data_IF_885307729496
#
_entry.id   IF_885307729496
#
_cell.length_a   1.000
_cell.length_b   1.000
_cell.length_c   1.000
_cell.angle_alpha   90.00
_cell.angle_beta   90.00
_cell.angle_gamma   90.00
#
_symmetry.space_group_name_H-M   'P 1'
#
loop_
_entity.id
_entity.type
_entity.pdbx_description
1 polymer ?
#
# COMPACT_ATOMS: atom_id res chain seq x y z
N UNK A 1 -10.84 -31.77 -19.06
CA UNK A 1 -10.11 -31.25 -20.58
C UNK A 1 -11.58 -32.06 -21.76
N UNK A 2 -11.01 -33.19 -21.62
CA UNK A 2 -11.93 -34.51 -22.48
C UNK A 2 -13.36 -34.16 -22.67
N UNK A 3 -13.86 -33.84 -21.54
CA UNK A 3 -15.28 -33.13 -21.53
C UNK A 3 -15.71 -32.02 -22.32
N UNK A 4 -14.97 -31.15 -22.45
CA UNK A 4 -15.02 -29.57 -23.05
C UNK A 4 -14.75 -29.77 -24.64
N UNK A 5 -13.58 -30.49 -24.88
CA UNK A 5 -13.47 -31.22 -26.32
C UNK A 5 -14.53 -31.27 -26.70
N UNK A 6 -14.87 -32.73 -26.24
CA UNK A 6 -16.19 -33.38 -26.85
C UNK A 6 -17.37 -32.42 -26.74
N UNK A 7 -17.63 -31.51 -25.75
CA UNK A 7 -18.73 -30.81 -26.24
C UNK A 7 -18.46 -29.43 -26.79
N UNK A 8 -17.24 -29.54 -27.24
CA UNK A 8 -17.09 -28.15 -28.47
C UNK A 8 -17.18 -28.81 -29.69
N UNK A 9 -16.70 -30.46 -29.94
CA UNK A 9 -17.21 -30.84 -31.08
C UNK A 9 -18.49 -31.37 -31.39
N UNK A 10 -19.19 -31.75 -30.41
CA UNK A 10 -20.26 -31.77 -30.84
C UNK A 10 -21.46 -30.73 -31.29
N UNK A 11 -21.30 -29.39 -30.58
CA UNK A 11 -21.85 -28.20 -30.45
C UNK A 11 -21.89 -27.38 -32.18
N UNK A 12 -20.32 -28.03 -32.51
CA UNK A 12 -19.69 -26.75 -33.78
C UNK A 12 -20.12 -27.47 -34.77
N UNK A 13 -21.33 -26.89 -35.82
CA UNK A 13 -21.79 -27.26 -37.05
C UNK A 13 -20.81 -27.41 -38.07
N UNK A 14 -20.15 -28.44 -38.82
CA UNK A 14 -19.06 -28.48 -39.72
C UNK A 14 -18.64 -27.40 -40.64
N UNK A 15 -19.83 -26.25 -41.33
CA UNK A 15 -19.76 -25.94 -42.36
C UNK A 15 -21.32 -24.92 -42.43
N UNK A 16 -21.26 -24.03 -41.53
CA UNK A 16 -21.62 -22.39 -41.13
C UNK A 16 -20.61 -21.40 -40.81
N UNK A 17 -21.09 -20.45 -41.27
CA UNK A 17 -20.09 -19.59 -40.94
C UNK A 17 -20.98 -18.98 -39.76
N UNK A 18 -20.25 -19.04 -38.41
CA UNK A 18 -20.68 -18.68 -36.95
C UNK A 18 -21.21 -17.38 -37.14
N UNK A 19 -22.60 -17.36 -36.73
CA UNK A 19 -23.36 -16.36 -36.65
C UNK A 19 -22.80 -16.37 -34.77
N UNK A 20 -22.76 -14.72 -34.67
CA UNK A 20 -22.94 -14.23 -33.17
C UNK A 20 -24.33 -14.85 -32.12
N UNK A 21 -23.87 -15.78 -31.21
CA UNK A 21 -25.07 -16.43 -30.23
C UNK A 21 -25.60 -14.98 -30.40
N UNK A 22 -26.99 -16.00 -30.50
CA UNK A 22 -28.44 -14.79 -30.41
C UNK A 22 -28.65 -14.92 -28.93
N UNK A 23 -29.12 -13.54 -27.80
CA UNK A 23 -29.38 -13.57 -26.82
C UNK A 23 -30.18 -14.28 -25.88
N UNK A 24 -31.24 -15.23 -27.09
CA UNK A 24 -31.89 -16.30 -26.09
C UNK A 24 -31.09 -17.58 -26.02
N UNK A 25 -30.39 -18.11 -27.06
CA UNK A 25 -29.14 -19.05 -26.93
C UNK A 25 -28.26 -19.13 -25.80
N UNK A 26 -27.64 -17.89 -24.94
CA UNK A 26 -27.22 -17.67 -24.09
C UNK A 26 -27.92 -17.32 -23.16
N UNK A 27 -28.83 -17.59 -22.57
CA UNK A 27 -29.74 -18.11 -21.90
C UNK A 27 -30.25 -19.64 -21.47
N UNK A 28 -29.97 -19.87 -22.51
CA UNK A 28 -29.64 -21.35 -22.31
C UNK A 28 -28.58 -22.52 -22.23
N UNK A 29 -27.88 -21.75 -21.78
CA UNK A 29 -26.47 -22.27 -21.74
C UNK A 29 -26.68 -22.22 -19.43
N UNK A 30 -26.45 -23.83 -19.61
CA UNK A 30 -26.15 -24.36 -18.64
C UNK A 30 -25.46 -23.94 -17.32
N UNK A 31 -26.05 -23.34 -15.95
CA UNK A 31 -25.31 -22.63 -14.88
C UNK A 31 -24.19 -23.86 -14.69
N UNK A 32 -23.90 -25.01 -14.14
CA UNK A 32 -23.02 -25.75 -13.93
C UNK A 32 -22.22 -26.02 -14.86
N UNK A 33 -22.32 -25.81 -16.58
CA UNK A 33 -21.25 -25.98 -18.04
C UNK A 33 -20.47 -24.19 -17.31
N UNK A 34 -21.40 -23.14 -17.41
CA UNK A 34 -20.51 -21.94 -17.67
C UNK A 34 -19.43 -21.74 -16.19
N UNK A 35 -19.73 -22.55 -14.96
CA UNK A 35 -19.05 -22.61 -14.26
C UNK A 35 -18.05 -23.61 -13.98
N UNK A 36 -17.97 -24.56 -14.61
CA UNK A 36 -17.04 -25.69 -14.91
C UNK A 36 -16.20 -25.41 -15.88
N UNK A 37 -16.73 -24.13 -16.95
CA UNK A 37 -15.51 -23.67 -17.90
C UNK A 37 -14.91 -22.54 -17.15
N UNK A 38 -15.70 -21.43 -16.60
CA UNK A 38 -15.17 -19.84 -16.07
C UNK A 38 -14.01 -20.40 -14.70
N UNK A 39 -14.46 -21.62 -13.75
CA UNK A 39 -14.51 -21.34 -12.68
C UNK A 39 -14.80 -20.42 -11.71
N UNK A 40 -14.56 -20.79 -10.38
CA UNK A 40 -15.33 -20.05 -9.34
C UNK A 40 -14.62 -18.27 -9.58
N UNK A 41 -15.69 -17.51 -9.44
CA UNK A 41 -14.71 -16.19 -9.88
C UNK A 41 -14.36 -15.64 -8.40
N UNK A 42 -13.42 -14.62 -8.43
CA UNK A 42 -12.69 -14.35 -7.42
C UNK A 42 -13.30 -13.53 -6.43
N UNK A 43 -14.23 -12.93 -6.35
CA UNK A 43 -14.83 -12.87 -5.25
C UNK A 43 -16.01 -13.88 -4.57
N UNK A 44 -15.87 -14.92 -5.07
CA UNK A 44 -16.29 -16.38 -4.90
C UNK A 44 -15.17 -16.67 -3.61
N UNK A 45 -13.98 -16.85 -4.46
CA UNK A 45 -12.36 -17.17 -3.95
C UNK A 45 -12.36 -16.55 -2.66
N UNK A 46 -12.16 -15.33 -2.70
CA UNK A 46 -12.27 -13.84 -1.65
C UNK A 46 -13.35 -14.02 -0.77
N UNK A 47 -14.14 -14.92 -0.75
CA UNK A 47 -15.39 -15.01 1.05
C UNK A 47 -14.86 -16.32 1.12
N UNK A 48 -14.27 -17.43 0.54
CA UNK A 48 -14.17 -18.73 0.64
C UNK A 48 -12.74 -18.17 1.65
N UNK A 49 -11.88 -17.56 1.13
CA UNK A 49 -10.66 -18.03 2.02
C UNK A 49 -10.52 -17.00 2.92
N UNK A 50 -11.48 -15.86 2.74
CA UNK A 50 -11.77 -15.08 4.24
C UNK A 50 -12.37 -15.66 5.25
N UNK A 51 -13.00 -16.99 4.65
CA UNK A 51 -14.30 -17.38 5.83
C UNK A 51 -12.67 -18.32 6.27
N UNK A 52 -12.26 -19.53 5.65
CA UNK A 52 -10.91 -19.91 5.99
C UNK A 52 -10.18 -19.10 7.31
N UNK A 53 -9.99 -18.35 6.82
CA UNK A 53 -8.70 -17.37 8.15
C UNK A 53 -9.53 -16.85 8.69
N UNK A 54 -10.91 -16.75 9.12
CA UNK A 54 -11.90 -16.02 10.26
C UNK A 54 -12.11 -17.09 11.14
N UNK A 55 -12.07 -18.46 10.47
CA UNK A 55 -12.35 -19.72 11.22
C UNK A 55 -11.34 -20.20 12.70
N UNK A 56 -11.19 -19.96 13.98
CA UNK A 56 -10.36 -19.83 14.66
C UNK A 56 -10.10 -22.07 15.43
N UNK A 57 -10.90 -22.39 14.40
CA UNK A 57 -10.99 -23.87 14.88
C UNK A 57 -9.70 -24.67 14.14
N UNK A 58 -9.08 -23.71 13.06
CA UNK A 58 -8.33 -23.86 11.87
C UNK A 58 -6.85 -23.59 12.59
N UNK A 59 -5.57 -24.41 12.33
CA UNK A 59 -4.47 -24.27 12.56
C UNK A 59 -3.96 -22.66 11.80
N UNK A 60 -2.71 -22.15 12.54
CA UNK A 60 -2.25 -20.94 11.90
C UNK A 60 -1.65 -21.17 10.54
N UNK A 61 -1.43 -22.28 9.93
CA UNK A 61 -0.69 -22.01 8.95
C UNK A 61 -1.39 -22.52 8.02
N UNK A 62 -2.72 -23.03 8.26
CA UNK A 62 -3.97 -22.96 7.02
C UNK A 62 -4.97 -21.82 6.89
N UNK A 63 -4.65 -21.00 8.13
CA UNK A 63 -5.14 -19.62 8.02
C UNK A 63 -4.59 -18.96 7.41
N UNK A 64 -3.17 -18.96 7.23
CA UNK A 64 -2.30 -18.01 6.68
C UNK A 64 -2.08 -18.30 5.46
N UNK A 65 -2.08 -19.68 5.07
CA UNK A 65 -2.16 -19.85 3.46
C UNK A 65 -3.72 -19.38 2.71
N UNK A 66 -5.11 -19.55 3.54
CA UNK A 66 -5.81 -18.93 2.96
C UNK A 66 -5.57 -17.24 2.64
N UNK A 67 -4.63 -16.72 3.81
CA UNK A 67 -5.04 -15.04 3.46
C UNK A 67 -3.95 -14.94 2.60
N UNK A 68 -2.63 -15.72 2.23
CA UNK A 68 -1.31 -15.65 1.37
C UNK A 68 -2.24 -15.68 -0.37
N UNK A 69 -3.16 -16.58 -0.38
CA UNK A 69 -4.02 -16.29 -1.68
C UNK A 69 -4.85 -15.41 -1.70
N UNK A 70 -5.74 -15.41 -0.65
CA UNK A 70 -6.68 -13.82 -0.86
C UNK A 70 -5.91 -12.38 -1.26
N UNK A 71 -4.60 -11.66 -0.66
CA UNK A 71 -3.95 -11.24 -0.96
C UNK A 71 -3.21 -11.30 -2.86
N UNK A 72 -2.84 -12.70 -3.38
CA UNK A 72 -2.70 -12.60 -4.72
C UNK A 72 -3.98 -12.36 -5.65
N UNK A 73 -5.06 -12.46 -4.97
CA UNK A 73 -6.37 -12.05 -5.62
C UNK A 73 -6.46 -10.60 -5.55
N UNK A 74 -6.62 -9.69 -4.46
CA UNK A 74 -5.92 -8.48 -4.00
C UNK A 74 -5.24 -7.46 -4.49
N UNK A 75 -4.18 -8.11 -5.31
CA UNK A 75 -3.36 -7.50 -6.51
C UNK A 75 -4.17 -6.84 -7.50
N UNK A 76 -5.35 -7.53 -7.94
CA UNK A 76 -6.11 -7.33 -9.24
C UNK A 76 -6.25 -6.25 -8.81
N UNK A 77 -6.95 -4.56 -9.15
CA UNK A 77 -7.63 -3.72 -9.08
C UNK A 77 -8.97 -4.21 -8.87
N UNK A 78 -9.30 -4.15 -9.67
CA UNK A 78 -10.56 -4.98 -9.39
C UNK A 78 -11.44 -5.45 -7.91
N UNK A 79 -10.42 -6.51 -8.02
CA UNK A 79 -10.79 -7.15 -7.04
C UNK A 79 -10.86 -6.69 -5.62
N UNK A 80 -9.62 -5.61 -5.46
CA UNK A 80 -9.23 -4.71 -4.61
C UNK A 80 -10.20 -3.66 -4.13
N UNK A 81 -11.30 -3.21 -5.27
CA UNK A 81 -12.06 -2.18 -4.71
C UNK A 81 -13.46 -2.69 -4.76
N UNK A 82 -13.28 -4.25 -4.88
CA UNK A 82 -14.92 -5.02 -4.67
C UNK A 82 -14.90 -5.12 -3.13
N UNK A 83 -13.97 -5.34 -2.21
CA UNK A 83 -13.51 -5.49 -0.65
C UNK A 83 -14.62 -4.38 -0.45
N UNK A 84 -14.60 -3.37 -0.61
CA UNK A 84 -16.28 -2.46 -0.22
C UNK A 84 -17.86 -3.06 0.29
N UNK A 85 -17.90 -3.40 -1.53
CA UNK A 85 -18.99 -4.06 -1.80
C UNK A 85 -19.41 -5.31 -0.77
N UNK A 86 -17.91 -6.63 -1.07
CA UNK A 86 -18.12 -7.37 -0.58
C UNK A 86 -18.30 -7.83 1.09
N UNK A 87 -17.77 -6.64 1.74
CA UNK A 87 -17.81 -5.95 3.21
C UNK A 87 -17.12 -7.00 3.48
N UNK A 88 -15.40 -6.71 3.27
CA UNK A 88 -14.88 -7.61 3.53
C UNK A 88 -13.50 -6.54 4.64
N UNK A 89 -13.84 -5.36 4.61
CA UNK A 89 -12.38 -4.53 4.93
C UNK A 89 -12.49 -4.73 6.46
N UNK A 90 -14.03 -4.68 7.02
CA UNK A 90 -14.55 -5.26 8.46
C UNK A 90 -13.90 -5.97 9.18
N UNK A 91 -14.00 -7.36 8.45
CA UNK A 91 -13.02 -8.81 8.43
C UNK A 91 -11.74 -8.80 8.80
N UNK A 92 -11.40 -8.01 7.76
CA UNK A 92 -9.94 -7.85 6.92
C UNK A 92 -9.12 -6.97 8.77
N UNK A 93 -9.81 -5.89 9.04
CA UNK A 93 -9.35 -5.19 9.86
C UNK A 93 -9.28 -5.73 11.42
N UNK A 94 -10.57 -6.56 12.11
CA UNK A 94 -11.01 -7.66 12.99
C UNK A 94 -9.35 -8.34 12.73
N UNK A 95 -9.17 -9.22 11.49
CA UNK A 95 -7.95 -10.09 11.56
C UNK A 95 -6.99 -9.34 11.69
N UNK A 96 -6.62 -7.78 11.00
CA UNK A 96 -5.05 -7.44 11.72
C UNK A 96 -5.36 -7.48 13.15
N UNK A 97 -5.99 -7.34 13.94
CA UNK A 97 -5.87 -6.83 15.24
C UNK A 97 -6.11 -8.46 16.50
N UNK A 98 -5.86 -9.96 15.10
CA UNK A 98 -5.34 -10.95 15.74
C UNK A 98 -4.36 -11.04 16.53
N UNK A 99 -4.29 -11.98 17.74
CA UNK A 99 -3.16 -12.10 18.50
C UNK A 99 -2.25 -12.99 17.84
N UNK A 100 -2.71 -13.65 16.93
CA UNK A 100 -1.97 -14.76 16.03
C UNK A 100 -0.94 -14.31 15.27
N UNK A 101 0.25 -14.17 15.51
CA UNK A 101 0.81 -13.09 14.34
C UNK A 101 1.10 -13.09 13.35
N UNK A 102 0.90 -14.68 12.34
CA UNK A 102 0.97 -14.66 10.87
C UNK A 102 -0.33 -14.19 10.06
N UNK A 103 -1.47 -14.60 11.22
CA UNK A 103 -2.76 -14.10 10.37
C UNK A 103 -3.02 -12.37 10.23
N UNK A 104 -2.29 -11.60 11.54
CA UNK A 104 -2.04 -9.73 11.70
C UNK A 104 -1.67 -9.53 10.68
N UNK A 105 -0.13 -10.44 10.34
CA UNK A 105 0.99 -9.67 9.28
C UNK A 105 0.16 -9.76 7.74
N UNK A 106 -0.80 -10.65 7.48
CA UNK A 106 -0.92 -11.09 6.33
C UNK A 106 -2.41 -10.57 6.26
N UNK A 107 -3.10 -9.67 7.24
CA UNK A 107 -3.92 -8.87 7.50
C UNK A 107 -3.55 -7.74 6.96
N UNK A 108 -3.01 -7.22 6.90
CA UNK A 108 -2.13 -6.12 7.00
C UNK A 108 -1.48 -5.88 5.76
N UNK A 109 -0.57 -6.83 5.19
CA UNK A 109 -0.39 -7.19 4.00
C UNK A 109 -1.48 -7.06 2.71
N UNK A 110 -2.55 -8.05 2.95
CA UNK A 110 -3.84 -7.43 1.70
C UNK A 110 -3.95 -6.03 2.07
N UNK A 111 -4.05 -5.61 3.14
CA UNK A 111 -4.74 -4.04 3.09
C UNK A 111 -3.73 -3.26 2.60
N UNK A 112 -2.43 -3.44 3.13
CA UNK A 112 -1.51 -2.82 1.72
C UNK A 112 -1.45 -2.53 0.58
N UNK A 113 -1.56 -4.12 0.13
CA UNK A 113 -2.00 -4.71 -1.44
C UNK A 113 -2.57 -3.66 -1.88
N UNK A 114 -3.98 -3.82 -1.35
CA UNK A 114 -5.59 -2.56 -1.81
C UNK A 114 -5.34 -1.67 -2.06
N UNK A 115 -4.62 -1.08 -0.75
CA UNK A 115 -4.37 0.55 -0.91
C UNK A 115 -3.19 0.64 -2.25
N UNK A 116 -2.69 -0.05 -2.61
CA UNK A 116 -1.01 0.61 -3.04
C UNK A 116 -1.58 1.18 -4.88
N UNK A 117 -1.65 2.61 -4.64
CA UNK A 117 -2.04 3.33 -6.29
C UNK A 117 -3.40 3.38 -6.56
N UNK A 118 -4.05 2.87 -5.24
CA UNK A 118 -5.65 2.58 -5.68
C UNK A 118 -6.23 3.55 -4.52
N UNK A 119 -6.65 4.90 -5.11
CA UNK A 119 -7.68 5.81 -4.72
C UNK A 119 -8.97 5.21 -3.85
N UNK A 120 -9.66 3.94 -4.75
CA UNK A 120 -10.88 3.96 -4.67
C UNK A 120 -10.95 3.16 -3.08
N UNK A 121 -9.48 2.39 -2.69
CA UNK A 121 -9.06 1.87 -1.81
C UNK A 121 -8.80 2.10 -0.57
N UNK A 122 -7.72 3.19 -1.02
CA UNK A 122 -7.36 4.13 -0.12
C UNK A 122 -8.54 4.74 0.61
N UNK A 123 -9.56 5.44 -0.39
CA UNK A 123 -10.52 5.86 0.87
C UNK A 123 -11.70 4.91 1.75
N UNK A 124 -11.75 3.89 1.01
CA UNK A 124 -12.97 3.09 1.75
C UNK A 124 -11.97 2.55 3.31
N UNK A 125 -10.30 2.16 2.89
CA UNK A 125 -9.86 1.74 4.19
C UNK A 125 -9.82 2.98 5.22
N UNK A 126 -9.16 4.39 4.74
CA UNK A 126 -9.36 5.32 5.61
C UNK A 126 -10.72 6.28 6.25
N UNK A 127 -11.99 5.75 5.77
CA UNK A 127 -13.08 5.50 6.56
C UNK A 127 -12.96 5.18 7.89
N UNK A 128 -12.41 3.84 7.85
CA UNK A 128 -12.41 2.75 9.12
C UNK A 128 -10.94 3.41 10.33
N UNK A 129 -10.43 4.39 9.76
CA UNK A 129 -9.41 5.02 10.16
C UNK A 129 -8.18 3.97 11.33
N UNK A 130 -7.69 3.74 10.04
CA UNK A 130 -6.62 2.81 10.07
C UNK A 130 -5.50 2.89 11.05
N UNK A 131 -5.03 4.08 10.29
CA UNK A 131 -3.86 5.07 10.78
C UNK A 131 -3.39 4.74 12.18
N UNK A 132 -3.94 5.20 13.04
CA UNK A 132 -3.81 4.88 14.64
C UNK A 132 -3.19 3.50 15.35
N UNK A 133 -4.10 2.69 14.34
CA UNK A 133 -3.14 0.94 15.02
C UNK A 133 -1.96 0.68 14.20
N UNK A 134 -2.07 1.32 13.07
CA UNK A 134 -0.90 0.94 11.80
C UNK A 134 0.70 1.88 12.62
N UNK A 135 0.16 2.78 13.07
CA UNK A 135 1.07 3.56 13.51
C UNK A 135 1.54 3.02 14.98
N UNK A 136 0.78 2.55 15.70
CA UNK A 136 1.09 1.90 16.96
C UNK A 136 1.77 -0.02 16.71
N UNK A 137 1.94 -0.29 15.84
CA UNK A 137 2.56 -1.42 15.31
C UNK A 137 4.07 -0.93 14.99
N UNK A 138 4.24 0.11 13.73
CA UNK A 138 5.46 0.46 12.80
C UNK A 138 6.46 0.41 14.30
N UNK A 139 6.57 0.68 15.64
CA UNK A 139 7.92 1.18 16.56
C UNK A 139 7.63 -0.04 17.46
N UNK A 140 6.71 -0.80 17.49
CA UNK A 140 6.59 -1.93 18.25
C UNK A 140 7.27 -2.82 18.52
N UNK A 141 7.69 -3.07 19.56
CA UNK A 141 8.78 -4.07 20.04
C UNK A 141 8.14 -5.50 20.51
N UNK A 142 7.03 -5.39 20.61
CA UNK A 142 6.01 -6.99 20.44
C UNK A 142 5.98 -7.81 19.30
N UNK A 143 5.50 -6.95 17.83
CA UNK A 143 5.37 -7.84 16.34
C UNK A 143 6.85 -7.58 15.97
N UNK A 144 7.39 -8.78 15.26
CA UNK A 144 8.34 -8.94 14.14
C UNK A 144 8.91 -8.01 13.35
N UNK A 145 10.01 -7.79 13.47
CA UNK A 145 10.22 -6.99 11.80
C UNK A 145 9.75 -7.57 10.43
N UNK A 146 9.23 -8.22 10.18
CA UNK A 146 8.64 -8.76 9.08
C UNK A 146 7.27 -8.15 9.21
N UNK A 147 6.90 -7.97 10.69
CA UNK A 147 5.01 -7.16 10.58
C UNK A 147 5.34 -6.12 10.68
N UNK A 148 6.27 -5.54 11.37
CA UNK A 148 6.33 -3.80 10.92
C UNK A 148 7.57 -3.40 9.52
N UNK A 149 7.59 -4.42 8.78
CA UNK A 149 8.46 -3.79 7.05
C UNK A 149 6.67 -4.31 6.17
N UNK A 150 5.98 -5.42 6.89
CA UNK A 150 4.23 -4.86 6.29
C UNK A 150 3.98 -4.18 6.70
N UNK A 151 3.52 -3.42 8.07
CA UNK A 151 3.43 -2.13 8.07
C UNK A 151 3.61 -0.78 7.42
N UNK A 152 4.52 -1.05 7.15
CA UNK A 152 5.00 0.17 6.65
C UNK A 152 4.76 0.36 5.73
N UNK A 153 4.71 -0.90 4.59
CA UNK A 153 3.99 -0.99 3.22
C UNK A 153 2.88 -0.46 3.25
N UNK A 154 1.94 -0.92 3.98
CA UNK A 154 0.45 -0.42 4.20
C UNK A 154 0.21 1.05 4.55
N UNK A 155 1.37 1.52 4.83
CA UNK A 155 1.28 2.65 5.84
C UNK A 155 1.35 3.78 3.98
N UNK A 156 2.68 3.25 3.27
CA UNK A 156 3.14 3.92 2.19
C UNK A 156 2.39 3.61 1.40
N UNK A 157 1.19 2.52 1.02
CA UNK A 157 0.56 2.40 0.08
C UNK A 157 -0.81 3.40 0.64
N UNK A 158 -1.18 3.69 2.03
CA UNK A 158 -2.19 4.24 1.93
C UNK A 158 -1.75 6.09 1.83
N UNK A 159 -0.57 6.31 2.41
CA UNK A 159 -0.12 7.92 2.44
C UNK A 159 0.31 8.36 0.87
N UNK A 160 0.61 7.64 -0.07
CA UNK A 160 1.03 7.65 -1.06
C UNK A 160 -0.23 8.16 -1.88
N UNK A 161 -0.26 9.66 -2.89
CA UNK A 161 -1.12 10.16 -3.51
C UNK A 161 -2.35 10.47 -2.82
N UNK A 162 -2.28 10.45 -1.69
CA UNK A 162 -3.11 10.81 -0.54
C UNK A 162 -3.29 11.65 0.56
N UNK A 163 -3.43 12.99 0.35
CA UNK A 163 -3.37 13.94 1.37
C UNK A 163 -4.40 14.09 2.41
N UNK A 164 -5.52 13.49 2.65
CA UNK A 164 -6.46 13.28 3.67
C UNK A 164 -5.61 12.48 4.60
N UNK A 165 -4.98 10.73 3.88
CA UNK A 165 -4.30 10.35 5.10
C UNK A 165 -3.16 10.83 5.40
N UNK A 166 -2.41 11.77 4.69
CA UNK A 166 -1.03 12.41 5.30
C UNK A 166 -0.87 13.46 6.26
N UNK A 167 -2.39 14.52 6.53
CA UNK A 167 -3.15 15.12 7.24
C UNK A 167 -2.96 14.47 8.49
N UNK A 168 -4.28 14.07 8.40
CA UNK A 168 -4.45 12.42 9.16
C UNK A 168 -3.54 11.97 10.07
N UNK A 169 -2.19 11.22 9.85
CA UNK A 169 -0.93 10.93 10.07
C UNK A 169 -0.09 11.83 10.74
N UNK A 170 -0.36 13.28 10.55
CA UNK A 170 0.19 14.27 11.15
C UNK A 170 -0.54 14.60 11.95
N UNK A 171 -1.90 14.52 12.27
CA UNK A 171 -2.49 15.45 13.62
C UNK A 171 -2.19 13.87 14.37
N UNK A 172 -2.16 12.55 14.29
CA UNK A 172 -1.88 11.72 15.14
C UNK A 172 0.12 11.30 15.51
N UNK A 173 0.91 12.41 15.12
CA UNK A 173 2.22 12.84 15.52
C UNK A 173 3.03 11.50 14.79
N UNK A 174 2.59 11.06 13.68
CA UNK A 174 2.84 10.06 13.00
C UNK A 174 4.75 10.12 12.43
N UNK A 175 4.78 11.52 12.21
CA UNK A 175 5.94 11.74 12.00
C UNK A 175 7.21 11.30 12.86
N UNK A 176 6.81 11.44 14.35
CA UNK A 176 7.70 10.94 15.47
C UNK A 176 7.99 9.54 15.58
N UNK A 177 6.67 8.63 14.94
CA UNK A 177 6.73 7.53 14.80
C UNK A 177 7.87 6.91 13.71
N UNK A 178 7.37 7.27 12.56
CA UNK A 178 8.57 7.47 11.45
C UNK A 178 9.67 7.61 11.99
N UNK A 179 10.03 8.76 12.77
CA UNK A 179 11.23 8.86 13.43
C UNK A 179 12.24 7.88 14.11
N UNK A 180 10.93 7.37 14.81
CA UNK A 180 11.45 6.24 15.60
C UNK A 180 11.88 4.67 14.39
N UNK A 181 11.03 4.43 13.85
CA UNK A 181 11.42 3.48 12.20
C UNK A 181 12.77 3.62 11.93
N UNK A 182 13.15 4.78 11.84
CA UNK A 182 14.74 5.01 11.55
C UNK A 182 15.35 4.43 12.41
N UNK A 183 15.28 4.18 13.54
CA UNK A 183 16.62 3.59 14.65
C UNK A 183 15.58 2.05 14.88
N UNK A 184 14.91 1.52 14.18
CA UNK A 184 14.29 0.12 14.31
C UNK A 184 15.84 -1.17 14.12
N UNK A 185 15.70 -1.75 15.16
CA UNK A 185 16.88 -3.41 15.54
C UNK A 185 17.40 -3.85 14.05
N UNK A 186 15.79 -4.07 12.66
CA UNK A 186 15.94 -4.41 11.57
C UNK A 186 15.92 -3.22 10.66
N UNK A 187 16.73 -3.52 9.78
CA UNK A 187 17.65 -2.74 8.84
C UNK A 187 16.62 -2.48 7.87
N UNK A 188 15.85 -3.76 7.34
CA UNK A 188 14.90 -3.51 6.23
C UNK A 188 13.84 -2.74 6.63
N UNK A 189 13.27 -2.05 8.01
CA UNK A 189 12.10 -1.61 8.51
C UNK A 189 12.88 -0.36 8.44
N UNK A 190 14.15 0.15 8.29
CA UNK A 190 14.77 1.61 8.54
C UNK A 190 14.70 1.56 6.96
N UNK A 191 14.70 0.81 5.88
CA UNK A 191 15.26 1.17 4.64
C UNK A 191 13.97 1.62 4.43
N UNK A 192 12.87 0.57 4.42
CA UNK A 192 11.32 1.06 3.81
C UNK A 192 10.81 2.12 4.55
N UNK A 193 11.92 2.78 5.73
CA UNK A 193 11.26 4.56 6.53
C UNK A 193 11.81 5.23 5.90
N UNK A 194 12.61 5.29 5.30
CA UNK A 194 13.63 6.14 4.43
C UNK A 194 12.91 5.87 3.08
N UNK A 195 12.29 5.54 2.54
CA UNK A 195 11.87 5.61 1.39
C UNK A 195 10.49 5.65 1.73
N UNK A 196 10.23 5.56 2.39
CA UNK A 196 8.41 6.40 2.63
C UNK A 196 8.54 7.85 2.73
N UNK A 197 9.29 8.44 3.49
CA UNK A 197 9.98 9.91 3.69
C UNK A 197 10.22 10.12 2.90
N UNK A 198 10.51 9.92 1.96
CA UNK A 198 11.44 10.87 0.09
C UNK A 198 10.17 10.18 -0.73
N UNK A 199 9.16 9.19 -0.42
CA UNK A 199 8.21 9.25 -1.75
C UNK A 199 7.07 10.61 -0.75
N UNK A 200 7.03 10.40 -0.06
CA UNK A 200 5.91 11.83 0.72
C UNK A 200 6.34 13.34 0.23
N UNK A 201 7.75 13.07 0.40
CA UNK A 201 8.74 14.45 0.32
C UNK A 201 8.51 14.88 -1.50
N UNK A 202 8.69 13.64 -2.46
CA UNK A 202 8.50 13.53 -3.80
C UNK A 202 7.37 14.25 -4.24
N UNK A 203 6.10 13.99 -3.35
CA UNK A 203 4.77 14.37 -3.46
C UNK A 203 4.07 15.53 -3.38
N UNK A 204 5.18 16.13 -2.23
CA UNK A 204 5.48 17.42 -1.39
C UNK A 204 5.75 18.58 -1.92
N UNK A 205 6.00 18.36 -3.43
CA UNK A 205 5.96 19.56 -4.18
C UNK A 205 5.12 20.24 -4.65
N UNK A 206 5.19 21.44 -4.95
CA UNK A 206 3.98 22.75 -5.13
C UNK A 206 3.68 22.48 -6.66
N UNK A 207 2.37 23.09 -7.42
CA UNK A 207 2.36 22.84 -8.27
C UNK A 207 2.31 24.37 -9.10
N UNK A 208 3.61 24.63 -8.66
CA UNK A 208 4.20 25.88 -9.54
C UNK A 208 4.84 25.88 -10.49
N UNK A 209 4.92 24.90 -11.18
CA UNK A 209 5.77 24.30 -12.68
C UNK A 209 4.78 23.93 -13.67
N UNK A 210 3.74 23.83 -13.90
CA UNK A 210 2.59 23.22 -14.72
C UNK A 210 2.43 24.75 -15.56
N UNK A 211 3.45 24.98 -16.35
CA UNK A 211 2.74 25.93 -17.54
C UNK A 211 1.75 25.36 -18.62
N UNK A 212 0.47 24.51 -17.68
CA UNK A 212 -0.36 23.75 -18.60
C UNK A 212 -1.07 25.13 -19.14
N UNK A 213 -0.69 25.58 -20.52
CA UNK A 213 -1.37 26.71 -21.77
C UNK A 213 -2.92 26.42 -21.30
N UNK A 214 -3.38 27.47 -21.09
CA UNK A 214 -4.59 28.05 -21.10
C UNK A 214 -5.27 27.52 -22.95
N UNK A 215 -5.45 26.33 -23.45
CA UNK A 215 -6.62 26.49 -24.67
C UNK A 215 -7.54 25.02 -24.49
N UNK A 216 -8.63 25.79 -24.39
CA UNK A 216 -9.75 25.45 -25.01
C UNK A 216 -11.11 25.70 -24.06
N UNK A 217 -11.85 27.37 -24.09
CA UNK A 217 -13.08 26.93 -24.32
C UNK A 217 -13.99 26.54 -24.48
N UNK A 218 -14.88 25.34 -24.33
CA UNK A 218 -16.06 24.66 -25.21
C UNK A 218 -17.39 25.25 -24.14
N UNK A 219 -18.11 26.13 -23.97
CA UNK A 219 -19.21 26.32 -23.62
C UNK A 219 -20.28 24.69 -23.39
N UNK A 220 -20.32 24.28 -22.17
CA UNK A 220 -21.62 23.02 -21.96
C UNK A 220 -22.22 23.58 -21.11
N UNK A 221 -23.28 23.14 -20.19
CA UNK A 221 -24.00 23.60 -19.43
C UNK A 221 -23.91 23.33 -17.96
N UNK A 222 -23.49 23.92 -16.97
CA UNK A 222 -23.08 23.85 -15.58
C UNK A 222 -23.78 22.93 -14.91
N UNK A 223 -23.66 21.60 -14.46
CA UNK A 223 -23.99 20.62 -13.56
C UNK A 223 -23.52 21.21 -12.31
N UNK A 224 -24.09 21.47 -11.56
CA UNK A 224 -23.96 21.32 -9.98
C UNK A 224 -23.77 20.29 -9.23
N UNK A 225 -22.09 20.71 -8.51
CA UNK A 225 -21.55 19.50 -7.62
C UNK A 225 -19.64 19.99 -7.38
N UNK A 226 -20.08 21.13 -6.28
CA UNK A 226 -19.35 21.69 -5.67
C UNK A 226 -18.97 20.49 -4.60
N UNK A 227 -18.07 19.27 -5.00
CA UNK A 227 -17.30 18.28 -4.25
C UNK A 227 -15.73 19.52 -4.58
N UNK A 228 -15.71 20.36 -3.66
CA UNK A 228 -14.09 21.17 -3.17
C UNK A 228 -12.99 20.09 -3.41
N UNK A 229 -12.76 20.46 -4.59
CA UNK A 229 -11.39 20.25 -5.65
C UNK A 229 -10.04 19.59 -4.26
N UNK A 230 -10.23 18.50 -4.13
CA UNK A 230 -9.33 18.04 -3.03
C UNK A 230 -8.21 18.20 -3.10
N UNK A 231 -7.14 19.05 -2.72
CA UNK A 231 -5.38 20.10 -2.53
C UNK A 231 -4.90 18.55 -3.35
N UNK A 232 -4.46 17.97 -4.68
CA UNK A 232 -3.36 17.24 -4.43
C UNK A 232 -2.07 17.17 -4.19
N UNK A 233 -1.65 18.43 -3.50
CA UNK A 233 -0.66 18.81 -2.81
C UNK A 233 -1.14 18.65 -1.11
N UNK A 234 0.52 18.31 -0.31
CA UNK A 234 0.15 18.18 0.67
C UNK A 234 0.52 19.93 0.94
N UNK A 235 0.86 20.76 0.69
CA UNK A 235 1.19 22.45 0.77
C UNK A 235 2.49 22.70 1.66
N UNK A 236 3.45 21.75 1.55
CA UNK A 236 5.01 21.72 2.10
C UNK A 236 4.55 21.57 3.27
N UNK A 237 3.69 20.74 4.07
CA UNK A 237 3.17 19.92 5.48
C UNK A 237 4.56 18.84 5.31
N UNK A 238 5.00 18.03 4.65
CA UNK A 238 5.91 17.07 4.48
C UNK A 238 7.27 17.74 4.69
N UNK A 239 7.90 18.58 3.95
CA UNK A 239 8.71 19.41 3.66
C UNK A 239 8.86 19.76 5.44
N UNK A 240 7.76 20.94 5.70
CA UNK A 240 7.78 21.71 7.31
C UNK A 240 7.69 20.25 8.28
N UNK A 241 7.41 19.20 8.44
CA UNK A 241 7.68 18.00 9.47
C UNK A 241 8.96 17.82 9.26
N UNK A 242 9.59 17.25 8.15
CA UNK A 242 10.96 16.73 8.40
C UNK A 242 12.12 17.54 8.81
N UNK A 243 11.60 19.29 8.87
CA UNK A 243 12.53 20.15 9.40
C UNK A 243 11.81 19.88 11.26
N UNK A 244 11.20 19.79 11.24
CA UNK A 244 10.30 19.98 13.09
C UNK A 244 9.97 18.72 13.97
N UNK A 245 10.42 17.60 12.90
CA UNK A 245 10.78 16.37 14.04
C UNK A 245 12.07 16.11 13.51
N UNK A 246 13.53 16.88 12.93
CA UNK A 246 14.33 16.26 12.70
C UNK A 246 14.70 15.44 12.10
N UNK A 247 13.84 14.73 10.89
CA UNK A 247 14.09 13.84 10.42
C UNK A 247 15.21 13.44 9.64
N UNK A 248 15.70 14.42 8.79
CA UNK A 248 17.43 14.30 8.16
C UNK A 248 18.40 14.15 9.12
N UNK A 249 18.36 14.58 10.28
CA UNK A 249 19.47 14.23 11.75
C UNK A 249 19.18 12.54 11.83
N UNK A 250 17.75 12.10 12.51
CA UNK A 250 17.90 10.69 11.96
C UNK A 250 18.06 9.85 11.03
N UNK A 251 18.15 10.16 10.04
CA UNK A 251 18.39 9.51 8.65
C UNK A 251 20.01 9.31 8.60
N UNK A 252 20.74 10.27 8.86
CA UNK A 252 22.20 10.41 8.93
C UNK A 252 22.95 10.08 10.09
N UNK A 253 22.17 9.87 11.20
CA UNK A 253 22.97 9.72 12.84
C UNK A 253 21.68 8.47 12.78
N UNK A 254 21.90 7.09 11.94
CA UNK A 254 21.51 5.74 12.85
C UNK A 254 21.99 5.26 14.11
N UNK A 255 21.85 4.99 14.86
CA UNK A 255 22.01 3.87 16.06
C UNK A 255 22.39 2.67 14.89
N UNK A 256 22.91 2.01 16.15
CA UNK A 256 23.38 0.61 15.68
C UNK A 256 22.35 -0.17 15.63
N UNK A 257 22.26 -1.24 14.12
CA UNK A 257 21.30 -2.31 14.08
C UNK A 257 21.95 -3.82 14.84
N UNK A 258 20.26 -4.80 14.70
CA UNK A 258 20.79 -6.10 14.57
C UNK A 258 20.88 -6.66 15.68
N UNK A 259 20.54 -8.12 15.99
CA UNK A 259 20.10 -8.57 17.88
C UNK A 259 21.54 -8.37 18.62
N UNK A 260 22.64 -7.96 18.12
CA UNK A 260 24.00 -7.75 18.81
C UNK A 260 24.25 -6.08 19.14
N UNK A 261 23.79 -5.24 18.01
CA UNK A 261 24.21 -4.05 17.67
C UNK A 261 25.30 -3.47 17.31
N UNK A 262 25.77 -4.42 16.22
CA UNK A 262 26.81 -4.69 15.60
C UNK A 262 26.56 -4.06 14.24
N UNK A 263 25.74 -3.88 13.93
CA UNK A 263 25.21 -3.47 11.95
C UNK A 263 25.36 -1.94 12.31
N UNK A 264 26.22 -1.44 11.38
CA UNK A 264 26.41 0.08 11.05
C UNK A 264 25.70 0.18 9.90
N UNK A 265 24.46 0.82 10.55
CA UNK A 265 23.65 1.39 8.83
C UNK A 265 24.07 2.21 7.72
N UNK A 266 25.12 2.95 8.13
CA UNK A 266 25.63 4.09 7.19
C UNK A 266 26.46 2.92 6.28
N UNK A 267 27.27 1.63 6.49
CA UNK A 267 27.73 0.93 5.87
C UNK A 267 26.52 0.05 4.96
N UNK A 268 25.32 -0.06 4.92
CA UNK A 268 24.75 -0.73 4.58
C UNK A 268 23.96 0.39 3.37
N UNK A 269 24.37 -0.09 1.80
CA UNK A 269 24.17 0.26 0.65
C UNK A 269 23.12 0.83 -0.04
N UNK A 270 22.09 0.34 0.58
CA UNK A 270 20.10 0.31 -0.05
C UNK A 270 20.24 1.27 0.79
N UNK A 271 20.20 1.16 2.28
CA UNK A 271 19.96 2.51 3.22
C UNK A 271 20.30 3.89 2.42
N UNK A 272 21.94 3.47 2.43
CA UNK A 272 22.39 4.48 2.27
C UNK A 272 21.92 5.53 1.01
N UNK A 273 21.67 4.32 -0.29
CA UNK A 273 20.74 5.43 -1.31
C UNK A 273 20.01 6.40 -0.40
N UNK A 274 19.02 5.10 -0.35
CA UNK A 274 17.57 6.09 0.39
C UNK A 274 18.04 7.29 1.23
N UNK A 275 18.53 7.26 1.95
CA UNK A 275 19.07 8.46 2.70
C UNK A 275 19.61 9.78 2.16
N UNK A 276 20.50 9.29 1.32
CA UNK A 276 21.09 10.23 0.32
C UNK A 276 20.20 10.62 -0.85
N UNK A 277 19.24 10.00 -1.21
CA UNK A 277 17.97 10.51 -2.38
C UNK A 277 16.96 11.28 -1.19
N UNK A 278 16.96 11.00 -0.36
CA UNK A 278 15.56 12.00 0.74
C UNK A 278 16.75 13.25 1.11
N UNK A 279 17.77 13.39 1.28
CA UNK A 279 18.45 14.77 1.40
C UNK A 279 18.20 15.54 0.34
N UNK A 280 18.64 14.51 -0.70
CA UNK A 280 18.75 15.92 -2.42
C UNK A 280 17.54 15.98 -2.73
N UNK A 281 16.69 14.98 -2.51
CA UNK A 281 15.03 15.41 -2.75
C UNK A 281 14.68 16.56 -1.73
N UNK A 282 15.04 16.57 -0.80
CA UNK A 282 14.53 17.97 0.45
C UNK A 282 15.46 19.11 0.30
N UNK A 283 16.55 18.95 -0.26
CA UNK A 283 16.86 19.95 -0.65
C UNK A 283 16.55 20.54 -1.95
N UNK A 284 16.36 19.43 -3.33
CA UNK A 284 15.39 20.37 -4.35
C UNK A 284 14.16 20.52 -4.09
N UNK A 285 13.38 20.47 -2.88
CA UNK A 285 12.45 21.20 -2.95
C UNK A 285 12.44 22.23 -1.93
N UNK A 286 13.72 22.97 -2.03
CA UNK A 286 13.70 24.25 -0.72
C UNK A 286 14.12 23.84 0.17
N UNK A 287 14.28 22.80 1.38
CA UNK A 287 14.53 22.42 2.37
C UNK A 287 16.34 22.50 2.79
N UNK A 288 16.17 23.33 4.01
CA UNK A 288 17.67 23.01 4.57
C UNK A 288 17.63 22.60 5.27
N UNK A 289 19.13 21.65 5.68
CA UNK A 289 19.36 21.14 6.21
C UNK A 289 19.45 22.02 7.72
N UNK A 290 20.10 22.99 7.76
CA UNK A 290 20.98 23.47 9.03
C UNK A 290 21.53 23.18 9.55
N UNK A 291 21.48 22.83 10.95
CA UNK A 291 22.14 22.13 12.00
C UNK A 291 22.57 20.38 11.86
N UNK A 292 21.83 19.69 10.99
CA UNK A 292 22.58 18.80 10.43
C UNK A 292 23.45 18.84 9.16
N UNK A 293 23.88 19.95 8.71
CA UNK A 293 24.41 19.92 7.66
C UNK A 293 26.30 19.58 7.63
N UNK A 294 26.51 19.51 9.02
CA UNK A 294 27.99 18.74 9.15
C UNK A 294 27.87 17.42 9.16
N UNK A 295 26.77 16.65 10.36
CA UNK A 295 25.75 15.30 9.72
C UNK A 295 26.12 14.52 8.45
N UNK A 296 25.33 15.40 7.97
CA UNK A 296 24.72 15.29 6.21
C UNK A 296 26.12 15.21 5.81
N UNK A 297 27.26 15.95 5.78
CA UNK A 297 28.63 16.02 5.01
C UNK A 297 29.38 14.76 5.89
N UNK A 298 29.64 14.28 7.09
CA UNK A 298 30.27 12.81 7.68
C UNK A 298 29.56 11.71 7.21
N UNK A 299 28.34 11.73 7.04
CA UNK A 299 27.37 10.88 6.35
C UNK A 299 27.97 10.10 5.00
N UNK A 300 27.63 11.58 3.91
CA UNK A 300 28.25 11.40 2.33
C UNK A 300 29.73 10.92 2.76
N UNK A 301 30.76 11.56 3.84
CA UNK A 301 32.37 10.82 3.04
C UNK A 301 32.71 9.81 4.00
N UNK A 302 31.70 8.84 4.73
CA UNK A 302 31.98 7.83 5.35
C UNK A 302 31.60 6.69 4.11
N UNK A 303 31.93 6.53 3.06
CA UNK A 303 32.38 5.63 2.03
C UNK A 303 32.62 4.11 3.00
N UNK A 304 31.75 3.27 2.47
CA UNK A 304 31.93 1.88 3.32
C UNK A 304 32.99 1.28 2.88
N UNK A 305 34.01 0.82 3.91
CA UNK A 305 34.63 0.31 4.25
C UNK A 305 35.17 -1.37 3.26
#
# INVERSE_FOLDING_TARGET
>A
MESLLKWSLENTPANEPAAPPTAERMKELDPAIIDMILGKSDAVVMKEKLAIAKDESREEDERVEALDDFEMLVEQIDNANNLENLKMWEPLIELAHSTVPGVQRHAIWIAGTAVQNNSAAQNDFLKRDPLPYLLSLATSHQVSGSTRSKVLYCLSGLLKHNVGAVHRMNELDGWNTLKGALQDPDITVRRKTAFLINTLLLQDISSSGSTAATLHESDGPMVHGTDGAVSESTEGLVRRAIVEHKLIEALVQPSPYGPDGDGDAKEDADYREKVLQTIDTFVRNGGEVGNAAGAVSAFRQARGA
#
